data_IF_450052187121
#
_entry.id   IF_450052187121
#
_cell.length_a   1.000
_cell.length_b   1.000
_cell.length_c   1.000
_cell.angle_alpha   90.00
_cell.angle_beta   90.00
_cell.angle_gamma   90.00
#
_symmetry.space_group_name_H-M   'P 1'
#
loop_
_entity.id
_entity.type
_entity.pdbx_description
1 polymer ?
#
# COMPACT_ATOMS: atom_id res chain seq x y z
N UNK A 1 35.15 6.40 11.54
CA UNK A 1 32.79 5.58 11.98
C UNK A 1 31.89 5.83 11.14
N UNK A 2 31.86 4.59 10.11
CA UNK A 2 31.21 4.66 9.08
C UNK A 2 29.52 4.45 9.35
N UNK A 3 28.75 5.36 9.61
CA UNK A 3 27.68 5.73 9.73
C UNK A 3 26.73 5.24 8.82
N UNK A 4 26.34 4.49 8.30
CA UNK A 4 25.69 3.63 7.25
C UNK A 4 24.33 4.25 7.44
N UNK A 5 24.32 5.47 6.73
CA UNK A 5 22.71 6.22 6.86
C UNK A 5 21.68 4.87 6.10
N UNK A 6 20.90 4.70 6.51
CA UNK A 6 20.06 3.77 5.91
C UNK A 6 18.82 4.48 5.36
N UNK A 7 18.86 4.70 4.23
CA UNK A 7 17.58 5.35 2.94
C UNK A 7 16.83 4.41 3.67
N UNK A 8 15.37 5.64 4.14
CA UNK A 8 14.38 5.19 4.62
C UNK A 8 13.46 6.12 4.18
N UNK A 9 12.37 5.81 3.14
CA UNK A 9 10.75 5.99 2.52
C UNK A 9 9.65 6.31 3.77
N UNK A 10 9.22 7.15 3.84
CA UNK A 10 7.95 6.85 4.91
C UNK A 10 6.59 7.82 3.99
N UNK A 11 5.78 6.63 4.20
CA UNK A 11 4.10 7.21 3.86
C UNK A 11 3.43 7.49 5.00
N UNK A 12 2.45 8.49 4.60
CA UNK A 12 1.23 8.17 5.77
C UNK A 12 -0.16 8.18 5.26
N UNK A 13 -0.50 6.90 5.61
CA UNK A 13 -1.80 6.51 5.34
C UNK A 13 -3.16 7.70 5.29
N UNK A 14 -3.90 8.13 4.86
CA UNK A 14 -5.15 8.90 5.11
C UNK A 14 -6.25 8.53 4.05
N UNK A 15 -7.61 8.53 5.18
CA UNK A 15 -8.57 7.96 4.50
C UNK A 15 -8.88 9.35 3.15
N UNK A 16 -10.02 8.36 2.37
CA UNK A 16 -10.22 8.74 1.20
C UNK A 16 -11.78 8.98 1.34
N UNK A 17 -12.27 9.20 0.27
CA UNK A 17 -14.28 9.50 0.81
C UNK A 17 -14.74 8.07 0.70
N UNK A 18 -14.35 6.92 0.30
CA UNK A 18 -14.90 5.55 0.36
C UNK A 18 -14.31 5.03 1.77
N UNK A 19 -13.41 5.42 2.70
CA UNK A 19 -13.14 4.87 3.98
C UNK A 19 -12.21 6.33 4.64
N UNK A 20 -13.19 7.17 5.08
CA UNK A 20 -12.93 8.12 5.25
C UNK A 20 -11.89 8.06 7.09
N UNK A 21 -12.36 7.14 7.62
CA UNK A 21 -11.29 7.12 8.88
C UNK A 21 -10.33 6.52 8.82
N UNK A 22 -10.03 5.85 7.89
CA UNK A 22 -8.62 4.79 7.40
C UNK A 22 -7.23 6.34 7.81
N UNK A 23 -6.66 5.59 8.62
CA UNK A 23 -5.03 6.40 8.97
C UNK A 23 -3.90 5.34 9.23
N UNK A 24 -3.02 5.84 8.81
CA UNK A 24 -1.86 5.19 8.78
C UNK A 24 -0.40 4.93 8.74
N UNK A 25 0.60 4.49 8.71
CA UNK A 25 1.70 4.56 8.19
C UNK A 25 2.84 3.54 7.98
N UNK A 26 3.22 3.73 6.86
CA UNK A 26 4.22 3.13 6.05
C UNK A 26 5.28 3.30 6.06
N UNK A 27 6.24 2.22 6.22
CA UNK A 27 8.02 2.45 5.88
C UNK A 27 8.56 1.24 5.77
N UNK A 28 9.40 1.80 4.76
CA UNK A 28 10.35 1.13 3.39
C UNK A 28 11.44 1.43 3.98
N UNK A 29 12.33 0.46 4.61
CA UNK A 29 13.80 -0.05 5.21
C UNK A 29 14.31 -0.23 4.44
N UNK A 30 16.05 0.72 4.01
CA UNK A 30 17.02 -0.03 3.22
C UNK A 30 17.93 -1.28 3.81
N UNK A 31 17.55 -2.64 3.22
CA UNK A 31 18.05 -3.93 3.64
C UNK A 31 18.82 -4.41 2.80
N UNK A 32 19.97 -5.35 2.94
CA UNK A 32 20.54 -6.10 2.00
C UNK A 32 20.10 -6.73 1.04
N UNK A 33 20.27 -6.39 -0.15
CA UNK A 33 19.11 -6.89 -1.57
C UNK A 33 18.04 -6.49 -1.40
N UNK A 34 17.09 -5.76 -0.78
CA UNK A 34 15.74 -5.09 -1.57
C UNK A 34 15.40 -4.02 -0.14
N UNK A 35 14.50 -4.15 -0.08
CA UNK A 35 13.51 -3.48 0.82
C UNK A 35 12.76 -3.93 1.98
N UNK A 36 12.79 -3.71 3.17
CA UNK A 36 11.96 -4.37 4.34
C UNK A 36 10.62 -3.13 4.07
N UNK A 37 9.03 -3.90 3.77
CA UNK A 37 8.01 -2.83 3.66
C UNK A 37 7.52 -3.28 5.34
N UNK A 38 7.24 -2.17 5.78
CA UNK A 38 6.48 -1.92 7.55
C UNK A 38 4.81 -1.23 7.10
N UNK A 39 3.67 -1.85 7.36
CA UNK A 39 2.40 -1.34 7.12
C UNK A 39 1.59 -1.20 8.66
N UNK A 40 1.21 -0.21 8.91
CA UNK A 40 0.32 -0.35 10.60
C UNK A 40 -1.05 1.02 9.71
N UNK A 41 -1.78 0.11 9.69
CA UNK A 41 -3.07 0.97 9.58
C UNK A 41 -4.80 0.57 10.44
N UNK A 42 -5.31 1.78 10.79
CA UNK A 42 -6.00 1.74 11.91
C UNK A 42 -7.67 2.27 10.63
N UNK A 43 -8.68 2.38 11.59
CA UNK A 43 -10.18 2.46 10.58
C UNK A 43 -10.50 1.39 9.19
N UNK A 44 -9.64 0.96 8.97
CA UNK A 44 -10.27 -0.04 7.67
C UNK A 44 -11.78 -0.73 8.32
N UNK A 45 -12.51 -1.01 6.95
CA UNK A 45 -13.81 -1.08 6.97
C UNK A 45 -13.89 -2.85 7.67
N UNK A 46 -14.69 -3.26 8.38
CA UNK A 46 -14.76 -4.31 8.94
C UNK A 46 -14.56 -5.45 7.98
N UNK A 47 -14.32 -6.46 8.15
CA UNK A 47 -14.36 -7.47 7.28
C UNK A 47 -15.89 -8.42 7.81
N UNK A 48 -16.18 -8.61 6.19
CA UNK A 48 -17.62 -8.86 5.84
C UNK A 48 -17.66 -10.39 4.92
N UNK A 49 -17.82 -11.91 5.44
CA UNK A 49 -17.48 -12.71 4.94
C UNK A 49 -18.80 -12.68 2.91
N UNK A 50 -18.44 -12.96 2.05
CA UNK A 50 -19.17 -13.15 1.29
C UNK A 50 -20.80 -13.97 1.47
N UNK A 51 -21.82 -13.62 0.98
CA UNK A 51 -23.01 -14.08 0.92
C UNK A 51 -24.01 -13.62 -0.08
N UNK A 52 -24.82 -14.73 -0.23
CA UNK A 52 -25.73 -14.66 -1.02
C UNK A 52 -26.08 -13.41 -2.18
N UNK A 53 -24.99 -13.49 -3.01
CA UNK A 53 -24.74 -12.71 -4.27
C UNK A 53 -23.93 -11.27 -3.92
N UNK A 54 -23.60 -10.87 -2.74
CA UNK A 54 -22.90 -10.28 -2.21
C UNK A 54 -21.12 -10.46 -1.99
N UNK A 55 -20.49 -9.59 -2.84
CA UNK A 55 -18.84 -9.92 -2.31
C UNK A 55 -18.66 -9.43 -0.81
N UNK A 56 -17.50 -9.95 -0.44
CA UNK A 56 -16.65 -9.91 0.80
C UNK A 56 -16.38 -8.39 0.35
N UNK A 57 -16.55 -7.99 2.12
CA UNK A 57 -15.63 -6.67 2.29
C UNK A 57 -14.59 -6.92 3.03
N UNK A 58 -12.97 -6.85 2.27
CA UNK A 58 -11.40 -7.37 2.46
C UNK A 58 -11.24 -9.02 2.38
N UNK A 59 -10.33 -9.34 1.81
CA UNK A 59 -8.67 -8.08 2.02
C UNK A 59 -8.89 -7.29 0.88
N UNK A 60 -8.01 -6.49 1.62
CA UNK A 60 -8.03 -5.10 0.92
C UNK A 60 -6.74 -5.18 0.09
N UNK A 61 -6.98 -4.20 -1.06
CA UNK A 61 -5.67 -4.59 -2.09
C UNK A 61 -4.51 -3.35 -1.60
N UNK A 62 -3.10 -3.42 -2.00
CA UNK A 62 -1.83 -2.71 -1.31
C UNK A 62 -1.27 -2.21 -2.03
N UNK A 63 -0.65 -1.37 -2.87
CA UNK A 63 0.03 -1.13 -4.05
C UNK A 63 0.56 0.31 -4.18
N UNK A 64 1.53 0.80 -4.61
CA UNK A 64 2.57 1.55 -4.55
C UNK A 64 2.01 2.38 -6.15
N UNK A 65 1.55 3.31 -6.41
CA UNK A 65 1.37 3.86 -7.83
C UNK A 65 2.17 4.65 -8.51
N UNK A 66 2.09 5.17 -9.75
CA UNK A 66 3.38 5.09 -10.47
C UNK A 66 3.20 7.02 -10.13
N UNK A 67 2.23 7.84 -10.17
CA UNK A 67 2.11 9.06 -9.87
C UNK A 67 2.11 9.60 -8.31
N UNK A 68 2.89 10.38 -8.32
CA UNK A 68 2.78 10.51 -6.05
C UNK A 68 1.55 11.94 -6.45
N UNK A 69 0.78 11.61 -6.92
CA UNK A 69 -0.91 12.25 -6.54
C UNK A 69 -1.95 11.78 -5.84
N UNK A 70 -2.31 12.56 -5.06
CA UNK A 70 -3.69 12.02 -4.00
C UNK A 70 -4.81 12.94 -4.62
N UNK A 71 -5.19 12.57 -5.28
CA UNK A 71 -6.36 13.61 -5.74
C UNK A 71 -8.18 12.63 -5.46
N UNK A 72 -9.22 13.36 -5.12
CA UNK A 72 -10.42 13.19 -5.48
C UNK A 72 -11.41 14.07 -6.42
N UNK A 73 -10.80 13.18 -7.31
CA UNK A 73 -11.60 14.54 -8.63
C UNK A 73 -13.09 13.72 -8.97
N UNK A 74 -13.09 12.56 -9.35
CA UNK A 74 -14.56 11.52 -8.67
C UNK A 74 -14.58 10.91 -8.41
N UNK A 75 -15.47 10.87 -7.27
CA UNK A 75 -16.45 10.29 -6.22
C UNK A 75 -16.35 8.82 -6.23
N UNK A 76 -16.58 8.33 -7.63
CA UNK A 76 -17.19 6.88 -8.10
C UNK A 76 -15.34 6.32 -8.40
N UNK A 77 -14.66 6.72 -8.47
CA UNK A 77 -12.95 6.55 -9.26
C UNK A 77 -11.76 7.49 -8.66
N UNK A 78 -12.29 7.11 -7.33
CA UNK A 78 -11.12 8.32 -6.62
C UNK A 78 -9.67 7.75 -7.00
N UNK A 79 -8.85 8.93 -6.78
CA UNK A 79 -7.08 8.65 -7.23
C UNK A 79 -7.05 8.00 -8.62
N UNK A 80 -7.55 8.14 -9.39
CA UNK A 80 -7.52 8.44 -10.85
C UNK A 80 -5.92 8.38 -11.51
N UNK A 81 -5.72 10.30 -10.91
CA UNK A 81 -4.59 10.63 -11.15
C UNK A 81 -3.21 9.98 -10.83
N UNK A 82 -3.30 9.23 -10.22
CA UNK A 82 -2.07 8.66 -9.13
C UNK A 82 -2.02 7.35 -10.32
N UNK A 83 -2.09 7.42 -11.66
CA UNK A 83 -2.19 6.30 -12.52
C UNK A 83 -2.05 4.66 -12.06
N UNK A 84 -1.67 3.90 -12.84
CA UNK A 84 -1.65 2.87 -12.80
C UNK A 84 -0.79 2.10 -11.43
N UNK A 85 -0.20 0.93 -11.59
CA UNK A 85 1.13 0.54 -10.10
C UNK A 85 1.84 1.07 -10.30
N UNK A 86 2.91 1.13 -9.67
CA UNK A 86 4.60 1.54 -10.14
C UNK A 86 5.31 -0.18 -10.54
N UNK A 87 5.47 0.11 -11.73
CA UNK A 87 5.99 -1.23 -12.96
C UNK A 87 7.02 -0.53 -13.52
N UNK A 88 8.18 -0.54 -13.27
CA UNK A 88 9.26 0.51 -14.01
C UNK A 88 10.13 -0.93 -14.75
N UNK A 89 9.47 -2.27 -14.99
CA UNK A 89 10.53 -3.69 -15.99
C UNK A 89 8.62 -4.08 -16.61
N UNK A 90 8.02 -3.14 -16.59
CA UNK A 90 6.61 -3.63 -17.73
C UNK A 90 6.43 -4.78 -17.47
N UNK A 91 6.21 -5.26 -15.87
CA UNK A 91 5.46 -6.78 -15.77
C UNK A 91 3.61 -6.82 -15.83
N UNK A 92 3.32 -7.58 -16.24
CA UNK A 92 1.81 -7.85 -16.01
C UNK A 92 1.68 -8.05 -14.58
N UNK A 93 0.04 -7.03 -14.17
CA UNK A 93 -0.42 -7.52 -12.31
C UNK A 93 0.42 -8.60 -11.68
N UNK A 94 -0.02 -8.72 -10.44
CA UNK A 94 0.83 -9.52 -9.80
C UNK A 94 2.08 -9.14 -9.12
N UNK A 95 2.61 -8.95 -10.61
CA UNK A 95 4.40 -8.88 -10.18
C UNK A 95 4.99 -7.51 -10.61
N UNK A 96 4.04 -6.38 -11.11
CA UNK A 96 4.75 -5.21 -10.26
C UNK A 96 5.27 -5.07 -9.55
N UNK A 97 6.35 -4.14 -9.44
CA UNK A 97 7.33 -3.50 -8.29
C UNK A 97 6.54 -3.04 -7.22
N UNK A 98 5.25 -2.17 -7.60
CA UNK A 98 4.44 -2.07 -6.37
C UNK A 98 3.45 -2.69 -5.95
N UNK A 99 3.24 -3.80 -6.23
CA UNK A 99 2.33 -4.73 -6.03
C UNK A 99 2.90 -5.71 -4.41
N UNK A 100 1.93 -5.32 -3.64
CA UNK A 100 1.95 -6.04 -2.62
C UNK A 100 1.04 -7.41 -2.21
N UNK A 101 1.17 -7.78 -0.36
CA UNK A 101 0.55 -8.61 -0.15
C UNK A 101 -0.67 -7.90 0.26
N UNK A 102 -1.90 -8.54 0.24
CA UNK A 102 -3.21 -8.10 0.54
C UNK A 102 -2.96 -7.35 2.12
N UNK A 103 -4.05 -6.65 2.77
CA UNK A 103 -3.99 -6.29 3.85
C UNK A 103 -5.22 -7.09 3.99
N UNK A 104 -5.27 -7.36 5.64
CA UNK A 104 -6.61 -7.95 6.18
C UNK A 104 -7.02 -7.08 7.39
N UNK A 105 -8.53 -6.65 7.52
CA UNK A 105 -8.66 -6.10 8.82
C UNK A 105 -8.82 -7.36 9.67
N UNK A 106 -8.51 -6.45 10.77
CA UNK A 106 -9.06 -7.72 12.13
C UNK A 106 -9.61 -6.44 12.72
N UNK A 107 -11.03 -6.75 13.21
CA UNK A 107 -11.55 -5.73 13.81
C UNK A 107 -10.77 -3.99 13.35
N UNK A 108 -10.92 -3.50 12.13
CA UNK A 108 -10.68 -2.55 11.77
C UNK A 108 -9.11 -2.12 11.55
N UNK A 109 -7.96 -2.97 12.46
CA UNK A 109 -6.67 -2.55 12.04
C UNK A 109 -6.08 -4.04 11.85
N UNK A 110 -4.71 -3.15 10.91
CA UNK A 110 -3.84 -4.03 10.66
C UNK A 110 -2.72 -3.62 10.18
N UNK A 111 -1.71 -4.37 10.61
CA UNK A 111 -0.08 -4.47 10.55
C UNK A 111 0.50 -5.80 9.90
N UNK A 112 1.70 -5.55 8.95
CA UNK A 112 2.63 -5.91 8.06
C UNK A 112 3.41 -5.73 7.67
N UNK A 113 4.39 -6.77 8.36
CA UNK A 113 5.87 -6.78 7.41
C UNK A 113 6.11 -7.01 6.43
N UNK A 114 6.84 -6.96 5.27
CA UNK A 114 7.62 -8.22 4.37
C UNK A 114 8.48 -7.48 3.54
N UNK A 115 9.67 -8.26 2.80
CA UNK A 115 10.37 -7.77 2.12
C UNK A 115 9.96 -8.07 0.86
N UNK A 116 10.77 -7.16 -0.19
CA UNK A 116 10.67 -6.56 -1.75
C UNK A 116 11.94 -7.33 -2.19
N UNK A 117 12.37 -7.53 -3.35
CA UNK A 117 13.48 -7.40 -3.78
C UNK A 117 13.43 -6.73 -5.03
N UNK A 118 12.41 -5.86 -5.45
CA UNK A 118 12.00 -5.55 -6.47
C UNK A 118 12.58 -3.92 -6.44
N UNK A 119 12.65 -2.99 -5.47
CA UNK A 119 13.13 -1.89 -5.19
C UNK A 119 14.03 -1.38 -4.17
N UNK A 120 14.21 -0.20 -3.89
CA UNK A 120 14.98 0.32 -2.85
C UNK A 120 14.23 1.46 -2.20
N UNK A 121 14.51 1.95 -0.93
CA UNK A 121 13.37 2.97 -0.94
C UNK A 121 13.84 4.26 -1.90
N UNK A 122 15.28 4.53 -2.19
CA UNK A 122 15.58 5.56 -2.68
C UNK A 122 15.03 5.76 -4.33
N UNK A 123 14.18 4.56 -4.82
CA UNK A 123 13.75 4.35 -6.08
C UNK A 123 12.35 4.88 -6.15
N UNK A 124 11.59 5.39 -5.29
CA UNK A 124 10.04 5.93 -4.83
C UNK A 124 10.13 6.93 -3.89
#
# INVERSE_FOLDING_TARGET
MNYNFKETAFAKIIGGNLAPNLYGNIFFDDVPGGTEVYVEVWGLPLYEPANNGKSPIGPFGFHIHSIGVCEIKDPENPFESAGGHYNPTEQPHGNHAGDFPVIFSNNGYARMSFFTDKFKPRDI
#
